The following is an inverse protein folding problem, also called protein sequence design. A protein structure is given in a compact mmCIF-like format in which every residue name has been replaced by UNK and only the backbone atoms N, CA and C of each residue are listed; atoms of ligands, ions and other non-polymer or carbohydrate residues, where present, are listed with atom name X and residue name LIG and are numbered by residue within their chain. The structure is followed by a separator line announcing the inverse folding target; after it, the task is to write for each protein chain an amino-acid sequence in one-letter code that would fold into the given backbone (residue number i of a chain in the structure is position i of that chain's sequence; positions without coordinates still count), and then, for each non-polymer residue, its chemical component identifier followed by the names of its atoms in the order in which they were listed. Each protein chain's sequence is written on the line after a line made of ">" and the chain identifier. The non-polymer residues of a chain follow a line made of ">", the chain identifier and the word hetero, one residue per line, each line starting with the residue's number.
data_IF_784212127822
#
_entry.id   IF_784212127822
#
_cell.length_a   1.000
_cell.length_b   1.000
_cell.length_c   1.000
_cell.angle_alpha   90.00
_cell.angle_beta   90.00
_cell.angle_gamma   90.00
#
_symmetry.space_group_name_H-M   'P 1'
#
loop_
_entity.id
_entity.type
_entity.pdbx_description
1 polymer ?
#
# COMPACT_ATOMS: atom_id res chain seq x y z
N UNK A 1 -23.89 -22.77 -20.63
CA UNK A 1 -22.53 -23.65 -20.19
C UNK A 1 -22.08 -21.65 -19.94
N UNK A 2 -22.14 -21.09 -18.54
CA UNK A 2 -21.90 -19.88 -18.63
C UNK A 2 -20.41 -19.82 -18.47
N UNK A 3 -19.76 -18.68 -19.08
CA UNK A 3 -18.27 -18.71 -19.54
C UNK A 3 -17.57 -18.36 -18.14
N UNK A 4 -16.62 -19.27 -17.65
CA UNK A 4 -16.00 -18.86 -16.50
C UNK A 4 -15.78 -17.27 -16.35
N UNK A 5 -15.86 -16.70 -15.74
CA UNK A 5 -15.58 -15.50 -15.41
C UNK A 5 -14.11 -15.49 -15.45
N UNK A 6 -13.30 -14.36 -16.80
CA UNK A 6 -12.26 -14.26 -16.33
C UNK A 6 -11.29 -13.48 -15.55
N UNK A 7 -10.99 -14.05 -14.89
CA UNK A 7 -10.31 -13.23 -13.10
C UNK A 7 -8.83 -12.88 -14.24
N UNK A 8 -8.89 -11.68 -14.21
CA UNK A 8 -7.68 -10.89 -14.65
C UNK A 8 -6.63 -11.47 -13.58
N UNK A 9 -5.56 -11.22 -13.74
CA UNK A 9 -4.77 -11.48 -12.67
C UNK A 9 -4.47 -10.10 -11.45
N UNK A 10 -4.88 -9.06 -12.02
CA UNK A 10 -5.26 -7.67 -10.78
C UNK A 10 -6.44 -8.29 -10.28
N UNK A 11 -7.30 -8.60 -10.30
CA UNK A 11 -8.67 -8.85 -9.24
C UNK A 11 -7.98 -10.60 -8.66
N UNK A 12 -7.36 -11.14 -8.91
CA UNK A 12 -6.87 -12.28 -7.98
C UNK A 12 -5.73 -11.61 -7.11
N UNK A 13 -4.79 -10.52 -7.43
CA UNK A 13 -4.27 -9.99 -6.54
C UNK A 13 -4.55 -9.01 -5.37
N UNK A 14 -5.69 -8.26 -5.87
CA UNK A 14 -6.64 -7.89 -5.24
C UNK A 14 -7.59 -8.31 -3.68
N UNK A 15 -7.73 -9.58 -4.39
CA UNK A 15 -8.76 -10.14 -3.20
C UNK A 15 -7.50 -11.09 -2.41
N UNK A 16 -6.45 -11.52 -3.16
CA UNK A 16 -5.14 -11.93 -2.27
C UNK A 16 -4.90 -10.72 -1.17
N UNK A 17 -4.49 -9.93 -1.34
CA UNK A 17 -3.93 -8.28 -0.55
C UNK A 17 -5.20 -8.09 0.14
N UNK A 18 -6.37 -8.26 0.42
CA UNK A 18 -7.55 -8.41 1.10
C UNK A 18 -7.48 -9.16 2.25
N UNK A 19 -7.17 -10.47 2.09
CA UNK A 19 -7.12 -11.92 2.61
C UNK A 19 -5.95 -11.02 3.79
N UNK A 20 -4.21 -10.80 3.09
CA UNK A 20 -2.81 -11.10 3.79
C UNK A 20 -3.57 -9.33 4.71
N UNK A 21 -4.18 -8.59 4.01
CA UNK A 21 -4.15 -7.21 5.12
C UNK A 21 -5.16 -7.77 6.45
N UNK A 22 -6.06 -8.41 5.96
CA UNK A 22 -7.43 -8.96 7.33
C UNK A 22 -6.67 -9.95 7.96
N UNK A 23 -6.06 -10.82 7.91
CA UNK A 23 -5.65 -12.21 8.56
C UNK A 23 -3.72 -11.97 8.83
N UNK A 24 -3.56 -10.98 8.38
CA UNK A 24 -1.81 -11.31 8.52
C UNK A 24 -1.17 -12.39 7.61
N UNK A 25 -0.05 -12.04 7.32
CA UNK A 25 0.86 -13.44 6.56
C UNK A 25 0.42 -14.77 7.24
N UNK A 26 1.31 -14.91 8.54
CA UNK A 26 1.31 -15.98 8.94
C UNK A 26 -0.04 -16.61 9.12
N UNK A 27 -0.97 -15.93 9.52
CA UNK A 27 -2.79 -16.06 9.30
C UNK A 27 -3.61 -17.14 8.21
N UNK A 28 -2.92 -16.39 7.26
CA UNK A 28 -3.68 -16.46 5.89
C UNK A 28 -2.78 -18.07 5.05
N UNK A 29 -3.69 -18.95 5.09
CA UNK A 29 -3.28 -20.12 4.42
C UNK A 29 -3.45 -20.02 3.22
N UNK A 30 -2.61 -21.36 2.80
CA UNK A 30 -3.00 -21.62 0.73
C UNK A 30 -4.98 -21.92 0.78
N UNK A 31 -4.91 -22.18 1.61
CA UNK A 31 -6.59 -22.57 1.76
C UNK A 31 -7.44 -21.34 1.51
N UNK A 32 -7.51 -20.22 1.74
CA UNK A 32 -7.66 -19.31 2.74
C UNK A 32 -7.24 -18.58 1.25
N UNK A 33 -6.50 -18.56 0.82
CA UNK A 33 -6.18 -17.84 -0.83
C UNK A 33 -6.65 -18.24 -2.37
N UNK A 34 -6.77 -19.96 -1.79
CA UNK A 34 -7.52 -20.61 -2.89
C UNK A 34 -9.09 -20.11 -2.79
N UNK A 35 -9.87 -20.45 -1.74
CA UNK A 35 -10.97 -20.04 -1.26
C UNK A 35 -11.68 -18.80 -2.16
N UNK A 36 -10.54 -17.45 -1.03
CA UNK A 36 -10.86 -16.14 -1.51
C UNK A 36 -10.46 -15.81 -2.74
N UNK A 37 -9.20 -16.17 -3.77
CA UNK A 37 -9.30 -15.71 -5.01
C UNK A 37 -9.99 -16.50 -6.37
N UNK A 38 -10.74 -17.71 -5.94
CA UNK A 38 -11.32 -18.80 -6.45
C UNK A 38 -10.39 -18.91 -7.40
N UNK A 39 -9.21 -19.28 -7.71
CA UNK A 39 -8.51 -19.83 -8.25
C UNK A 39 -7.94 -21.43 -7.41
N UNK A 40 -7.84 -21.87 -8.58
CA UNK A 40 -7.22 -23.72 -8.18
C UNK A 40 -6.18 -23.58 -7.35
N UNK A 41 -5.34 -24.35 -6.83
CA UNK A 41 -4.27 -23.96 -6.47
C UNK A 41 -2.86 -23.88 -7.30
N UNK A 42 -3.20 -24.99 -8.60
CA UNK A 42 -2.21 -24.90 -9.17
C UNK A 42 -2.45 -23.50 -10.61
N UNK A 43 -3.05 -23.04 -10.67
CA UNK A 43 -2.98 -21.90 -11.31
C UNK A 43 -2.63 -20.56 -10.60
N UNK A 44 -2.74 -20.81 -9.23
CA UNK A 44 -2.29 -19.53 -8.18
C UNK A 44 -0.97 -19.48 -8.19
N UNK A 45 -0.56 -20.90 -7.85
CA UNK A 45 1.35 -20.79 -7.96
C UNK A 45 1.78 -20.58 -9.55
N UNK A 46 1.46 -20.92 -10.46
CA UNK A 46 1.53 -20.95 -11.81
C UNK A 46 1.69 -19.43 -12.05
N UNK A 47 0.85 -18.59 -11.54
CA UNK A 47 0.39 -17.28 -11.98
C UNK A 47 1.65 -16.48 -11.28
N UNK A 48 1.91 -16.68 -9.54
CA UNK A 48 1.75 -16.16 -8.65
C UNK A 48 3.34 -16.31 -7.87
N UNK A 49 3.82 -17.56 -8.19
CA UNK A 49 4.78 -18.05 -7.48
C UNK A 49 4.04 -19.05 -6.77
N UNK A 50 4.74 -19.01 -4.87
CA UNK A 50 4.53 -19.46 -3.37
C UNK A 50 3.72 -18.14 -3.69
N UNK A 51 2.99 -18.65 -1.78
CA UNK A 51 2.47 -18.00 -1.03
C UNK A 51 3.46 -16.52 -0.12
N UNK A 52 4.62 -16.48 -0.28
CA UNK A 52 5.75 -15.59 -0.07
C UNK A 52 5.85 -14.76 -1.50
N UNK A 53 5.76 -15.42 -2.48
CA UNK A 53 5.67 -14.21 -3.74
C UNK A 53 4.85 -13.76 -4.02
N UNK A 54 3.43 -14.20 -4.04
CA UNK A 54 1.99 -13.37 -3.69
C UNK A 54 2.17 -12.89 -2.71
N UNK A 55 2.65 -12.72 -1.71
CA UNK A 55 2.66 -11.19 -0.42
C UNK A 55 3.40 -10.73 -1.26
N UNK A 56 4.67 -10.84 -1.60
CA UNK A 56 5.17 -9.70 -2.08
C UNK A 56 4.60 -8.72 -3.34
N UNK A 57 4.43 -9.20 -3.94
CA UNK A 57 2.78 -8.73 -4.93
C UNK A 57 2.05 -8.16 -4.16
N UNK A 58 1.53 -8.57 -3.06
CA UNK A 58 0.22 -7.98 -2.39
C UNK A 58 0.60 -6.76 -2.10
N UNK A 59 2.14 -6.58 -1.15
CA UNK A 59 2.46 -5.38 -0.30
C UNK A 59 3.17 -4.49 -1.86
N UNK A 60 3.67 -4.22 -2.71
CA UNK A 60 3.52 -3.89 -3.62
C UNK A 60 2.42 -3.00 -4.72
N UNK A 61 1.03 -3.86 -4.63
CA UNK A 61 -0.34 -3.54 -5.11
C UNK A 61 -0.47 -2.33 -3.42
N UNK A 62 -0.54 -2.95 -2.93
CA UNK A 62 -1.03 -2.01 -1.48
C UNK A 62 -0.61 -0.72 -1.44
N UNK A 63 1.25 -0.87 -1.35
CA UNK A 63 2.02 0.48 -1.35
C UNK A 63 1.46 1.65 -2.40
N UNK A 64 1.26 0.97 -3.98
CA UNK A 64 1.10 1.62 -4.97
C UNK A 64 0.08 2.31 -4.68
N UNK A 65 -1.71 1.76 -4.73
CA UNK A 65 -2.92 2.39 -4.04
C UNK A 65 -3.07 3.08 -2.86
N UNK A 66 -2.20 3.31 -1.74
CA UNK A 66 -1.87 3.36 -0.43
C UNK A 66 -1.22 4.67 -0.71
N UNK A 67 -0.74 5.04 -1.75
CA UNK A 67 0.53 6.00 -2.16
C UNK A 67 -0.76 7.41 -3.09
N UNK A 68 -1.30 6.75 -4.03
CA UNK A 68 -2.15 7.59 -4.76
C UNK A 68 -3.19 7.90 -3.95
N UNK A 69 -4.04 6.70 -3.33
CA UNK A 69 -4.74 7.51 -2.35
C UNK A 69 -4.46 8.72 -1.27
N UNK A 70 -3.50 8.29 -0.80
CA UNK A 70 -2.41 9.68 0.40
C UNK A 70 -2.96 10.83 -0.27
N UNK A 71 -2.76 10.64 -2.00
CA UNK A 71 -2.34 12.25 -2.54
C UNK A 71 -3.38 12.90 -3.39
N UNK A 72 -4.19 11.77 -3.11
CA UNK A 72 -5.64 12.09 -3.97
C UNK A 72 -6.17 13.89 -3.30
N UNK A 73 -5.88 14.18 -2.45
CA UNK A 73 -6.04 15.12 -1.96
C UNK A 73 -5.51 16.16 -1.87
N UNK A 74 -4.28 16.20 -2.45
CA UNK A 74 -3.23 17.38 -2.60
C UNK A 74 -3.73 17.99 -3.57
N UNK A 75 -4.12 19.06 -3.54
CA UNK A 75 -4.51 20.61 -4.22
C UNK A 75 -2.80 21.39 -4.24
N UNK A 76 -2.34 21.20 -5.36
CA UNK A 76 -1.01 22.46 -5.75
C UNK A 76 -1.79 23.92 -5.73
N UNK A 77 -3.05 23.80 -6.05
CA UNK A 77 -3.65 25.87 -5.63
C UNK A 77 -3.31 25.96 -3.89
N UNK A 78 -3.64 24.89 -3.09
CA UNK A 78 -3.55 25.16 -1.81
C UNK A 78 -2.02 25.62 -0.74
N UNK A 79 -2.36 26.14 0.29
CA UNK A 79 -0.98 25.91 0.61
C UNK A 79 -0.60 24.63 1.32
N UNK A 80 1.11 24.34 1.18
CA UNK A 80 1.42 23.13 1.90
C UNK A 80 0.80 22.64 2.94
N UNK A 81 0.91 23.52 4.18
CA UNK A 81 -0.15 23.46 5.40
C UNK A 81 -1.43 22.62 5.01
N UNK A 82 -2.65 23.19 4.42
CA UNK A 82 -3.82 22.91 3.93
C UNK A 82 -3.91 21.24 3.38
N UNK A 83 -2.69 20.92 2.45
CA UNK A 83 -2.25 20.15 1.63
C UNK A 83 -1.98 19.03 2.60
N UNK A 84 -0.94 19.01 3.43
CA UNK A 84 -0.32 17.82 4.34
C UNK A 84 -1.80 17.65 5.60
N UNK A 85 -2.83 18.98 5.92
CA UNK A 85 -3.95 18.64 6.76
C UNK A 85 -5.05 17.84 6.27
N UNK A 86 -4.76 18.09 4.90
CA UNK A 86 -5.98 16.80 4.02
C UNK A 86 -5.80 16.04 4.10
N UNK A 87 -4.32 15.12 4.06
CA UNK A 87 -3.54 14.18 3.90
C UNK A 87 -3.93 13.59 5.44
N UNK A 88 -3.46 14.57 6.38
CA UNK A 88 -3.78 13.53 7.54
C UNK A 88 -5.65 13.05 8.01
N UNK A 89 -6.30 14.10 7.33
CA UNK A 89 -7.62 13.47 7.96
C UNK A 89 -8.51 13.01 7.17
N UNK A 90 -7.82 12.55 6.05
CA UNK A 90 -8.30 10.78 5.66
C UNK A 90 -8.17 9.84 6.03
N UNK A 91 -6.88 10.00 7.36
CA UNK A 91 -6.57 8.54 8.16
C UNK A 91 -7.89 8.97 9.14
N UNK A 92 -7.91 9.94 9.75
CA UNK A 92 -9.43 10.72 10.80
C UNK A 92 -10.61 10.11 10.59
N UNK A 93 -11.19 10.53 8.87
CA UNK A 93 -12.08 10.52 8.44
C UNK A 93 -11.86 9.28 7.91
N UNK A 94 -11.41 7.89 7.73
CA UNK A 94 -11.04 6.69 7.32
C UNK A 94 -12.59 5.95 8.13
N UNK A 95 -13.23 4.86 7.51
CA UNK A 95 -14.07 3.69 8.11
C UNK A 95 -13.70 3.45 9.09
N UNK A 96 -14.14 3.08 10.07
CA UNK A 96 -14.14 2.09 11.25
C UNK A 96 -13.55 0.77 11.04
N UNK A 97 -14.35 -0.05 10.13
CA UNK A 97 -13.75 -1.63 9.65
C UNK A 97 -12.42 -1.01 8.75
N UNK A 98 -11.89 -0.29 8.27
CA UNK A 98 -10.37 -0.01 7.72
C UNK A 98 -9.82 0.62 8.86
N UNK A 99 -10.00 1.45 9.43
CA UNK A 99 -9.32 1.82 11.20
C UNK A 99 -8.89 0.24 11.62
N UNK A 100 -9.50 -0.61 12.06
CA UNK A 100 -9.18 -1.79 12.34
C UNK A 100 -8.57 -2.77 11.84
N UNK A 101 -8.36 -2.71 10.31
CA UNK A 101 -7.35 -3.18 9.67
C UNK A 101 -5.95 -2.86 9.92
N UNK A 102 -5.42 -1.71 10.17
CA UNK A 102 -4.70 -0.61 9.89
C UNK A 102 -3.82 -0.51 8.79
N UNK A 103 -2.66 -0.60 8.61
CA UNK A 103 -2.06 -0.36 7.29
C UNK A 103 -1.33 -1.42 6.87
N UNK A 104 -1.28 -2.23 6.05
CA UNK A 104 -0.94 -3.06 5.89
C UNK A 104 1.02 -3.42 5.70
N UNK A 105 1.74 -2.19 5.21
CA UNK A 105 3.24 -2.22 5.57
C UNK A 105 3.41 -1.99 6.91
N UNK A 106 2.66 -1.17 7.62
CA UNK A 106 2.77 -1.34 9.36
C UNK A 106 2.85 -2.74 9.81
N UNK A 107 1.98 -3.28 9.40
CA UNK A 107 1.33 -4.75 10.17
C UNK A 107 2.72 -5.76 9.02
N UNK A 108 3.18 -5.72 8.22
CA UNK A 108 3.88 -6.11 7.74
C UNK A 108 5.55 -6.28 8.49
N UNK A 109 5.90 -4.91 9.11
CA UNK A 109 7.09 -4.35 9.56
C UNK A 109 7.09 -4.94 10.86
N UNK A 110 5.83 -5.12 10.79
CA UNK A 110 5.82 -5.65 12.94
C UNK A 110 6.12 -7.43 12.70
N UNK A 111 5.26 -8.26 12.21
CA UNK A 111 5.02 -9.12 11.69
C UNK A 111 5.94 -10.07 11.16
N UNK A 112 6.92 -9.44 9.93
CA UNK A 112 6.99 -10.02 8.79
C UNK A 112 8.53 -9.82 8.32
N UNK A 113 8.74 -8.27 8.47
CA UNK A 113 10.29 -8.11 8.47
C UNK A 113 11.68 -8.60 9.24
N UNK A 114 10.70 -8.35 10.75
CA UNK A 114 12.00 -9.02 11.54
C UNK A 114 12.71 -10.40 10.98
N UNK A 115 11.87 -11.04 10.46
CA UNK A 115 12.49 -12.63 9.89
C UNK A 115 12.62 -12.81 8.32
N UNK A 116 12.28 -11.91 7.79
CA UNK A 116 12.51 -12.24 5.89
C UNK A 116 13.30 -10.84 5.36
N UNK A 117 14.59 -10.46 5.10
CA UNK A 117 15.23 -9.54 4.50
C UNK A 117 14.96 -8.79 3.41
N UNK A 118 14.32 -10.07 2.34
CA UNK A 118 13.99 -9.62 1.03
C UNK A 118 12.29 -8.56 1.14
N UNK A 119 11.52 -9.43 2.20
CA UNK A 119 10.31 -8.71 2.14
C UNK A 119 10.50 -7.06 3.10
N UNK A 120 11.77 -7.16 4.26
CA UNK A 120 12.24 -5.60 4.53
C UNK A 120 12.36 -4.71 3.50
N UNK A 121 13.41 -5.27 2.19
CA UNK A 121 13.69 -4.46 1.09
C UNK A 121 12.61 -3.98 0.38
N UNK A 122 11.45 -4.64 0.28
CA UNK A 122 10.36 -4.30 -0.39
C UNK A 122 9.81 -3.03 0.44
N UNK A 123 9.59 -3.25 1.74
CA UNK A 123 9.18 -2.35 2.56
C UNK A 123 9.99 -1.21 2.64
N UNK A 124 11.16 -1.10 2.56
CA UNK A 124 11.96 -0.29 2.52
C UNK A 124 11.31 0.29 1.50
N UNK A 125 11.68 -0.39 0.19
CA UNK A 125 11.30 0.49 -1.69
C UNK A 125 10.26 1.24 -0.83
N UNK A 126 9.13 0.85 -0.78
CA UNK A 126 7.70 1.22 -0.78
C UNK A 126 7.84 2.74 0.27
N UNK A 127 8.35 2.30 1.51
CA UNK A 127 8.31 3.66 2.41
C UNK A 127 9.14 4.96 1.43
N UNK A 128 10.51 4.39 1.01
CA UNK A 128 11.12 5.45 0.55
C UNK A 128 10.36 6.47 -1.23
N UNK A 129 9.57 5.45 -1.72
CA UNK A 129 8.39 6.06 -2.38
C UNK A 129 7.51 6.76 -1.73
N UNK A 130 6.94 6.60 -0.75
CA UNK A 130 5.98 7.58 -0.18
C UNK A 130 6.84 9.27 0.39
N UNK A 131 8.15 8.61 1.19
CA UNK A 131 9.00 9.71 0.80
C UNK A 131 9.13 10.85 -0.38
N UNK A 132 9.88 10.35 -1.00
CA UNK A 132 10.11 10.87 -2.65
C UNK A 132 9.01 11.95 -2.90
N UNK A 133 7.73 10.91 -2.88
CA UNK A 133 6.41 11.54 -3.25
C UNK A 133 6.25 13.14 -2.31
N UNK A 134 6.37 12.91 -1.03
CA UNK A 134 6.19 13.45 -0.08
C UNK A 134 6.99 15.27 -0.72
N UNK A 135 8.70 14.98 -0.87
CA UNK A 135 9.77 15.60 -0.76
C UNK A 135 9.33 16.58 -1.98
N UNK A 136 9.32 15.97 -3.13
CA UNK A 136 8.75 16.59 -4.20
C UNK A 136 7.64 17.69 -3.90
N UNK A 137 6.42 17.29 -3.36
CA UNK A 137 5.12 18.04 -3.47
C UNK A 137 6.09 19.21 -2.52
N UNK A 138 6.51 18.82 -1.05
CA UNK A 138 7.09 19.74 -0.39
C UNK A 138 8.28 20.80 -1.01
N UNK A 139 8.80 20.26 -1.85
CA UNK A 139 9.50 21.17 -2.75
C UNK A 139 9.17 22.27 -4.07
N UNK A 140 7.72 21.41 -4.38
CA UNK A 140 6.94 22.45 -5.57
C UNK A 140 6.16 24.05 -4.57
N UNK A 141 6.09 23.57 -3.59
CA UNK A 141 5.24 24.16 -2.68
C UNK A 141 6.59 25.20 -1.98
N UNK A 142 7.85 24.78 -1.81
CA UNK A 142 8.42 25.75 -1.44
C UNK A 142 8.86 26.62 -3.08
N UNK A 143 8.61 26.54 -4.14
CA UNK A 143 9.08 26.97 -5.28
C UNK A 143 7.60 27.87 -5.51
N UNK A 144 6.76 27.36 -5.02
CA UNK A 144 5.46 28.03 -5.07
C UNK A 144 5.30 29.33 -4.52
N UNK A 145 6.53 29.38 -3.48
CA UNK A 145 6.41 30.25 -2.26
C UNK A 145 5.00 29.73 -0.71
N UNK A 146 4.95 28.87 -0.86
CA UNK A 146 3.40 28.63 0.02
C UNK A 146 4.51 28.10 1.52
N UNK A 147 5.86 27.43 1.44
CA UNK A 147 7.03 26.98 1.98
C UNK A 147 8.10 28.54 1.89
N UNK A 148 8.48 28.51 3.17
CA UNK A 148 9.77 29.89 3.45
C UNK A 148 11.19 29.22 2.73
N UNK A 149 11.51 29.71 2.03
CA UNK A 149 12.74 29.23 1.01
C UNK A 149 13.95 28.58 2.04
N UNK A 150 13.90 29.16 2.99
CA UNK A 150 15.03 28.28 4.21
C UNK A 150 14.63 27.51 4.71
N UNK A 151 13.46 26.49 4.45
CA UNK A 151 12.74 25.30 5.39
C UNK A 151 13.38 24.30 4.81
N UNK A 152 14.33 23.24 5.63
CA UNK A 152 14.71 22.27 5.08
C UNK A 152 13.55 20.84 4.78
N UNK A 153 13.23 20.91 3.29
CA UNK A 153 11.72 20.01 3.18
C UNK A 153 12.27 19.00 2.74
N UNK A 154 13.09 18.73 2.53
CA UNK A 154 14.40 16.62 3.49
C UNK A 154 14.05 16.72 4.17
N UNK A 155 13.88 17.21 5.55
CA UNK A 155 13.82 16.78 6.95
C UNK A 155 12.33 16.70 7.34
N UNK A 156 11.41 17.51 6.41
CA UNK A 156 9.90 17.35 7.10
C UNK A 156 9.09 16.07 6.19
N UNK A 157 9.87 15.37 5.02
CA UNK A 157 9.46 14.20 4.18
C UNK A 157 10.12 13.13 4.94
#
# INVERSE_FOLDING_TARGET
>A
MPRPATFTAEAVLERAMLLFWTQGYAGTSIQDLVEGTELLRGSLYHSFGDKRSLYIQTLQRYGHLALEQTFSAWNPEQSALNNVRAVLMQIVEMPDAEKRRGNMVCNCIIEVVPHDAEIASVVEGILDEFKRAFQSRLADAQQAKSIDAGTNTKALA
#
